data_IF_068418777247
#
_entry.id   IF_068418777247
#
_cell.length_a   1.000
_cell.length_b   1.000
_cell.length_c   1.000
_cell.angle_alpha   90.00
_cell.angle_beta   90.00
_cell.angle_gamma   90.00
#
_symmetry.space_group_name_H-M   'P 1'
#
loop_
_entity.id
_entity.type
_entity.pdbx_description
1 polymer ?
#
# COMPACT_ATOMS: atom_id res chain seq x y z
N UNK A 1 -22.94 3.45 -14.62
CA UNK A 1 -22.06 4.77 -15.32
C UNK A 1 -20.84 4.16 -14.61
N UNK A 2 -19.93 4.19 -15.32
CA UNK A 2 -18.48 3.82 -14.55
C UNK A 2 -17.53 4.97 -13.82
N UNK A 3 -17.02 4.45 -12.59
CA UNK A 3 -16.44 5.25 -11.72
C UNK A 3 -15.14 5.21 -12.41
N UNK A 4 -14.71 6.10 -13.17
CA UNK A 4 -13.43 6.83 -13.47
C UNK A 4 -12.75 7.24 -12.69
N UNK A 5 -12.40 6.27 -11.84
CA UNK A 5 -11.32 6.81 -10.79
C UNK A 5 -9.77 8.20 -11.25
N UNK A 6 -9.92 9.23 -11.51
CA UNK A 6 -8.36 9.88 -11.48
C UNK A 6 -7.60 8.79 -11.17
N UNK A 7 -6.79 8.37 -11.85
CA UNK A 7 -5.61 7.17 -11.86
C UNK A 7 -4.43 7.33 -10.90
N UNK A 8 -4.44 8.82 -10.56
CA UNK A 8 -3.32 9.10 -9.15
C UNK A 8 -4.31 8.92 -8.19
N UNK A 9 -5.38 8.70 -7.86
CA UNK A 9 -5.91 8.56 -6.27
C UNK A 9 -5.52 6.69 -6.69
N UNK A 10 -5.71 5.85 -7.76
CA UNK A 10 -6.12 4.55 -7.70
C UNK A 10 -4.75 3.87 -6.80
N UNK A 11 -3.92 4.69 -6.82
CA UNK A 11 -2.19 4.18 -6.75
C UNK A 11 -1.80 4.19 -5.28
N UNK A 12 -2.55 5.06 -4.75
CA UNK A 12 -2.64 5.10 -3.11
C UNK A 12 -3.32 4.10 -2.02
N UNK A 13 -4.59 3.94 -2.68
CA UNK A 13 -5.17 3.33 -1.81
C UNK A 13 -4.05 1.45 -1.73
N UNK A 14 -3.66 1.24 -3.04
CA UNK A 14 -3.31 0.16 -2.96
C UNK A 14 -1.78 -0.41 -1.71
N UNK A 15 -0.99 0.67 -1.95
CA UNK A 15 0.05 1.01 -0.79
C UNK A 15 -0.49 0.97 0.60
N UNK A 16 -1.70 1.32 0.90
CA UNK A 16 -1.98 1.66 2.47
C UNK A 16 -2.44 0.39 3.23
N UNK A 17 -3.08 -0.33 2.16
CA UNK A 17 -3.84 -1.26 2.78
C UNK A 17 -3.13 -2.45 2.53
N UNK A 18 -2.56 -2.93 1.57
CA UNK A 18 -1.58 -4.01 1.94
C UNK A 18 -0.80 -4.36 2.80
N UNK A 19 -0.14 -3.43 3.62
CA UNK A 19 0.64 -3.47 4.55
C UNK A 19 0.24 -4.44 5.75
N UNK A 20 -0.63 -5.03 6.05
CA UNK A 20 -0.42 -6.02 6.52
C UNK A 20 0.18 -7.36 6.44
N UNK A 21 0.72 -7.39 5.62
CA UNK A 21 2.25 -8.80 5.27
C UNK A 21 3.25 -8.23 4.04
N UNK A 22 4.17 -8.15 4.07
CA UNK A 22 5.02 -7.99 3.35
C UNK A 22 4.74 -6.40 2.97
N UNK A 23 5.21 -5.66 3.08
CA UNK A 23 5.47 -4.07 2.52
C UNK A 23 6.58 -4.18 1.75
N UNK A 24 6.30 -4.47 0.89
CA UNK A 24 7.11 -4.74 -1.03
C UNK A 24 6.35 -4.06 -2.10
N UNK A 25 6.80 -3.09 -2.52
CA UNK A 25 6.95 -2.34 -3.96
C UNK A 25 5.49 -1.75 -4.38
N UNK A 26 5.07 -0.52 -4.00
CA UNK A 26 4.34 0.10 -4.94
C UNK A 26 4.13 1.86 -4.97
N UNK A 27 5.66 1.95 -4.99
CA UNK A 27 5.58 3.49 -5.77
C UNK A 27 6.82 3.80 -6.23
N UNK A 28 6.61 3.94 -7.50
CA UNK A 28 7.79 4.32 -8.54
C UNK A 28 7.07 4.45 -9.97
N UNK A 29 6.58 5.78 -10.17
CA UNK A 29 6.04 5.76 -11.63
C UNK A 29 6.85 7.15 -11.57
N UNK A 30 7.80 7.92 -11.62
CA UNK A 30 8.49 8.98 -11.74
C UNK A 30 9.12 9.01 -13.16
N UNK A 31 9.05 10.08 -13.73
CA UNK A 31 9.91 10.04 -14.98
C UNK A 31 12.07 9.81 -15.13
N UNK A 32 11.67 8.74 -15.53
CA UNK A 32 13.21 8.37 -15.63
C UNK A 32 14.18 9.43 -15.97
N UNK A 33 14.86 9.54 -14.91
CA UNK A 33 16.07 10.41 -15.12
C UNK A 33 16.92 9.57 -15.37
N UNK A 34 18.19 10.06 -16.99
CA UNK A 34 19.45 9.08 -17.45
C UNK A 34 19.64 8.10 -16.47
N UNK A 35 19.89 7.31 -16.82
CA UNK A 35 20.69 6.08 -15.70
C UNK A 35 22.25 6.10 -15.77
N UNK A 36 22.55 5.98 -14.37
CA UNK A 36 23.84 6.14 -13.95
C UNK A 36 24.55 5.18 -14.42
N UNK A 37 25.23 5.05 -15.84
CA UNK A 37 26.09 3.79 -16.15
C UNK A 37 26.86 3.34 -15.44
N UNK A 38 26.41 1.88 -14.77
CA UNK A 38 27.54 1.05 -13.50
C UNK A 38 28.59 0.88 -14.72
N UNK A 39 29.86 0.25 -13.56
CA UNK A 39 30.73 -0.44 -15.00
C UNK A 39 30.08 -1.71 -15.12
N UNK A 40 30.96 -2.16 -16.57
CA UNK A 40 30.44 -3.14 -17.31
C UNK A 40 30.25 -4.04 -16.24
N UNK A 41 29.60 -5.28 -16.11
CA UNK A 41 29.13 -5.85 -15.24
C UNK A 41 29.10 -5.98 -13.80
N UNK A 42 29.16 -4.26 -13.52
CA UNK A 42 28.49 -4.13 -12.09
C UNK A 42 26.74 -4.15 -11.55
N UNK A 43 26.64 -4.08 -10.32
CA UNK A 43 25.61 -3.63 -10.27
C UNK A 43 24.92 -2.15 -10.07
N UNK A 44 23.64 -1.80 -10.79
CA UNK A 44 22.82 -0.63 -11.01
C UNK A 44 22.05 -0.64 -9.92
N UNK A 45 21.93 0.34 -9.15
CA UNK A 45 21.24 0.94 -8.37
C UNK A 45 19.75 1.79 -8.95
N UNK A 46 18.76 1.90 -8.27
CA UNK A 46 17.73 2.67 -8.73
C UNK A 46 17.40 3.80 -7.98
N UNK A 47 17.01 5.16 -8.82
CA UNK A 47 16.91 6.06 -8.05
C UNK A 47 15.20 5.83 -7.43
N UNK A 48 14.65 6.44 -6.55
CA UNK A 48 13.56 6.28 -5.49
C UNK A 48 12.91 7.41 -5.22
N UNK A 49 11.59 7.89 -5.10
CA UNK A 49 10.36 8.67 -4.74
C UNK A 49 10.18 8.49 -3.93
N UNK A 50 9.98 8.78 -2.30
CA UNK A 50 9.33 8.75 -1.21
C UNK A 50 8.56 9.69 -1.06
N UNK A 51 7.34 9.15 0.02
CA UNK A 51 7.13 10.50 0.61
C UNK A 51 6.62 10.46 1.60
N UNK A 52 6.94 11.35 3.15
CA UNK A 52 6.46 10.50 4.30
C UNK A 52 6.14 11.85 5.06
N UNK A 53 5.07 12.17 6.12
CA UNK A 53 5.04 13.02 6.80
C UNK A 53 5.50 13.63 8.20
N UNK A 54 5.74 14.96 8.58
CA UNK A 54 7.10 15.62 9.60
C UNK A 54 6.93 14.57 10.66
N UNK A 55 8.37 14.53 11.26
CA UNK A 55 8.43 13.29 12.36
C UNK A 55 8.16 12.27 12.16
N UNK A 56 6.91 11.26 11.09
CA UNK A 56 6.76 10.20 10.79
C UNK A 56 7.93 9.57 10.02
N UNK A 57 8.52 8.42 10.31
CA UNK A 57 9.10 7.44 10.12
C UNK A 57 8.63 6.87 8.57
N UNK A 58 9.21 6.52 7.66
CA UNK A 58 9.34 6.26 6.56
C UNK A 58 10.07 4.87 6.01
N UNK A 59 9.35 3.70 6.44
CA UNK A 59 10.52 2.21 5.87
C UNK A 59 10.67 2.08 4.37
N UNK A 60 11.44 1.77 3.88
CA UNK A 60 11.44 1.23 2.23
C UNK A 60 11.99 0.46 2.43
N UNK A 61 12.22 -0.22 0.86
CA UNK A 61 13.47 -0.91 0.43
C UNK A 61 14.62 -0.15 -0.97
N UNK A 62 15.91 -0.25 -0.69
CA UNK A 62 16.53 0.26 -1.52
C UNK A 62 16.53 -0.99 -3.13
N UNK A 63 16.84 -0.39 -3.95
CA UNK A 63 16.40 -1.28 -5.26
C UNK A 63 17.89 -1.13 -5.94
N UNK A 64 18.09 -2.80 -6.50
CA UNK A 64 19.51 -2.87 -7.46
C UNK A 64 19.55 -4.00 -8.37
N UNK A 65 19.71 -3.60 -9.37
CA UNK A 65 19.75 -5.08 -10.15
C UNK A 65 21.23 -5.46 -10.24
N UNK A 66 21.76 -6.26 -10.39
CA UNK A 66 22.76 -7.44 -10.34
C UNK A 66 22.59 -8.04 -11.92
N UNK A 67 23.62 -8.19 -13.20
CA UNK A 67 23.68 -8.92 -14.28
C UNK A 67 23.84 -10.65 -13.84
N UNK A 68 24.60 -10.34 -12.72
CA UNK A 68 25.01 -11.85 -12.50
C UNK A 68 24.16 -12.40 -11.48
N UNK A 69 22.77 -11.72 -11.52
CA UNK A 69 22.09 -12.09 -10.13
C UNK A 69 21.99 -12.57 -8.90
N UNK A 70 23.59 -12.01 -8.40
CA UNK A 70 24.35 -11.79 -6.99
C UNK A 70 23.36 -11.73 -5.64
N UNK A 71 23.91 -11.84 -4.77
CA UNK A 71 23.22 -11.28 -3.17
C UNK A 71 23.96 -9.60 -2.93
N UNK A 72 22.94 -8.66 -3.40
CA UNK A 72 22.97 -7.32 -2.85
C UNK A 72 23.87 -7.00 -1.64
N UNK A 73 24.42 -5.93 -1.28
CA UNK A 73 24.64 -4.95 -0.15
C UNK A 73 24.45 -3.79 -0.64
N UNK A 74 24.02 -3.22 0.45
CA UNK A 74 23.67 -1.82 0.37
C UNK A 74 24.22 -0.86 1.44
N UNK A 75 24.57 0.78 0.81
CA UNK A 75 25.40 1.47 1.32
C UNK A 75 24.92 3.04 1.03
N UNK A 76 24.64 3.44 2.46
CA UNK A 76 24.55 4.93 2.19
C UNK A 76 25.57 5.80 2.06
N UNK A 77 25.77 6.78 0.84
CA UNK A 77 26.79 7.52 0.40
C UNK A 77 26.85 8.82 0.90
N UNK A 78 25.53 9.22 1.01
CA UNK A 78 25.03 10.58 1.53
C UNK A 78 23.81 10.70 2.12
N UNK A 79 24.40 11.36 3.24
CA UNK A 79 23.51 11.14 4.32
C UNK A 79 22.11 12.51 3.86
N UNK A 80 20.88 12.40 4.33
CA UNK A 80 19.68 12.98 4.79
C UNK A 80 20.20 14.72 5.37
N UNK A 81 19.68 15.62 4.95
CA UNK A 81 19.80 16.98 5.37
C UNK A 81 18.91 17.27 6.96
N UNK A 82 17.68 16.74 5.85
CA UNK A 82 16.32 16.92 7.04
C UNK A 82 15.72 15.82 7.94
N UNK A 83 16.29 14.66 7.92
CA UNK A 83 16.30 13.55 8.32
C UNK A 83 17.56 12.84 8.77
N UNK A 84 17.09 11.18 9.31
CA UNK A 84 18.12 10.02 9.26
C UNK A 84 17.94 9.20 8.81
N UNK A 85 19.15 8.60 8.37
CA UNK A 85 18.66 7.43 7.51
C UNK A 85 19.29 6.24 7.91
N UNK A 86 18.81 5.07 8.40
CA UNK A 86 19.80 3.92 8.72
C UNK A 86 19.47 2.26 7.49
N UNK A 87 20.25 1.44 7.44
CA UNK A 87 19.65 0.47 6.45
C UNK A 87 20.25 -1.02 7.04
N UNK A 88 19.26 -1.53 7.14
CA UNK A 88 19.48 -3.35 7.27
C UNK A 88 19.23 -3.98 6.43
N UNK A 89 20.02 -4.71 5.46
CA UNK A 89 20.02 -5.08 4.02
C UNK A 89 19.66 -4.76 3.43
N UNK A 90 18.63 -4.70 2.39
CA UNK A 90 18.05 -3.90 1.44
C UNK A 90 16.93 -3.27 1.98
N UNK A 91 16.22 -3.34 3.45
CA UNK A 91 15.38 -2.06 4.37
C UNK A 91 16.14 -1.00 4.75
N UNK A 92 15.25 0.11 4.37
CA UNK A 92 16.36 1.25 5.26
C UNK A 92 14.82 2.50 5.76
N UNK A 93 15.07 2.57 6.98
CA UNK A 93 14.25 3.74 8.10
C UNK A 93 14.36 5.35 7.56
N UNK A 94 13.75 6.02 6.76
CA UNK A 94 14.03 7.56 6.88
C UNK A 94 13.77 8.16 7.69
N UNK A 95 13.93 8.65 8.93
CA UNK A 95 13.60 9.47 9.94
C UNK A 95 13.45 11.28 10.04
N UNK A 96 12.57 11.93 9.31
CA UNK A 96 12.79 13.17 9.37
C UNK A 96 12.58 13.90 10.76
N UNK A 97 13.04 15.15 10.64
CA UNK A 97 13.07 15.53 12.12
C UNK A 97 12.02 16.10 12.06
N UNK A 98 11.48 16.45 13.51
CA UNK A 98 9.95 16.88 14.54
C UNK A 98 9.36 18.04 13.51
N UNK A 99 10.85 19.07 13.30
CA UNK A 99 10.55 20.78 12.21
C UNK A 99 10.56 20.40 10.70
N UNK A 100 11.03 19.27 10.03
CA UNK A 100 11.16 19.19 8.78
C UNK A 100 9.90 19.11 8.19
N UNK A 101 10.18 19.79 6.38
CA UNK A 101 8.71 19.44 5.67
C UNK A 101 9.83 19.87 4.66
N UNK A 102 8.92 20.07 3.38
CA UNK A 102 9.77 20.01 2.12
C UNK A 102 10.63 18.97 1.29
N UNK A 103 11.36 19.13 0.52
CA UNK A 103 12.30 18.31 -0.12
C UNK A 103 13.60 17.87 0.96
N UNK A 104 14.13 16.55 0.38
CA UNK A 104 15.34 16.40 0.95
C UNK A 104 16.03 15.63 0.19
N UNK A 105 16.78 14.99 0.47
CA UNK A 105 17.25 13.55 -0.38
C UNK A 105 18.59 12.67 -0.02
N UNK A 106 18.55 11.73 0.44
CA UNK A 106 20.06 10.77 0.41
C UNK A 106 20.68 10.04 -0.59
N UNK A 107 21.73 9.35 -0.65
CA UNK A 107 22.03 8.65 -1.58
C UNK A 107 22.74 7.49 -1.03
N UNK A 108 22.40 6.39 -1.82
CA UNK A 108 22.95 5.20 -1.60
C UNK A 108 23.68 4.36 -2.65
N UNK A 109 24.34 3.49 -2.72
CA UNK A 109 25.26 2.40 -3.46
C UNK A 109 24.83 1.06 -3.60
N UNK A 110 24.89 -0.21 -4.41
CA UNK A 110 24.61 -1.55 -4.35
C UNK A 110 26.06 -2.52 -4.58
N UNK A 111 26.20 -3.35 -3.57
CA UNK A 111 27.46 -3.92 -4.28
C UNK A 111 27.68 -5.30 -3.87
N UNK A 112 27.96 -6.27 -5.05
CA UNK A 112 27.77 -7.61 -5.40
C UNK A 112 29.22 -7.93 -4.31
N UNK A 113 28.57 -9.27 -4.29
CA UNK A 113 30.10 -11.08 -4.05
C UNK A 113 31.17 -10.49 -4.43
N UNK A 114 31.59 -10.15 -5.64
CA UNK A 114 32.77 -9.88 -6.22
C UNK A 114 33.37 -8.32 -6.13
N UNK A 115 32.39 -7.78 -5.37
CA UNK A 115 33.37 -6.18 -4.66
C UNK A 115 33.07 -4.87 -5.95
N UNK A 116 32.22 -5.52 -7.01
CA UNK A 116 31.57 -4.60 -7.69
C UNK A 116 30.67 -3.41 -7.44
N UNK A 117 30.47 -2.30 -7.43
CA UNK A 117 30.33 -0.96 -6.91
C UNK A 117 29.28 -0.39 -8.10
N UNK A 118 28.06 -0.50 -7.20
CA UNK A 118 27.23 0.31 -8.80
C UNK A 118 27.18 2.48 -8.28
N UNK A 119 27.27 2.83 -9.40
CA UNK A 119 26.89 4.28 -9.49
C UNK A 119 26.12 4.32 -8.39
N UNK A 120 26.12 5.96 -7.54
CA UNK A 120 25.46 5.90 -6.65
C UNK A 120 24.16 6.64 -6.89
N UNK A 121 23.03 5.96 -6.44
CA UNK A 121 21.20 6.50 -6.62
C UNK A 121 20.85 7.13 -5.80
N UNK A 122 20.05 7.73 -6.13
CA UNK A 122 19.33 8.83 -5.30
C UNK A 122 17.85 8.85 -4.65
N UNK A 123 17.37 8.75 -3.51
CA UNK A 123 16.41 8.96 -3.10
C UNK A 123 16.00 10.00 -2.25
N UNK A 124 15.12 10.41 -3.25
CA UNK A 124 13.76 11.63 -3.44
C UNK A 124 12.84 11.53 -2.32
N UNK A 125 13.23 12.46 -1.33
CA UNK A 125 12.34 12.86 -0.29
C UNK A 125 11.11 13.85 0.22
N UNK A 126 10.03 14.07 0.14
CA UNK A 126 8.75 15.02 0.23
C UNK A 126 8.72 14.54 1.38
N UNK A 127 8.64 15.08 2.09
CA UNK A 127 7.64 15.79 3.94
C UNK A 127 6.83 16.50 3.89
N UNK A 128 5.66 16.10 3.55
CA UNK A 128 4.41 17.06 4.09
C UNK A 128 4.52 17.29 5.42
N UNK A 129 3.51 18.33 5.41
CA UNK A 129 2.67 18.68 6.88
C UNK A 129 1.59 18.20 7.60
N UNK A 130 1.53 17.56 8.80
CA UNK A 130 0.06 16.70 8.61
C UNK A 130 -1.02 17.71 8.77
N UNK A 131 -1.97 17.11 8.54
CA UNK A 131 -3.47 18.28 8.65
C UNK A 131 -4.61 17.97 9.02
N UNK A 132 -4.83 16.72 9.39
CA UNK A 132 -5.60 15.94 10.03
C UNK A 132 -5.80 15.65 11.33
N UNK A 133 -4.63 16.82 12.07
CA UNK A 133 -4.31 16.52 13.61
C UNK A 133 -4.28 15.28 14.21
N UNK A 134 -4.33 13.76 13.68
CA UNK A 134 -4.08 12.92 14.01
C UNK A 134 -2.70 12.41 13.99
N UNK A 135 -2.50 12.05 15.56
CA UNK A 135 -0.71 11.51 15.68
C UNK A 135 -1.12 10.07 16.52
N UNK A 136 -0.82 9.13 15.84
CA UNK A 136 -0.92 8.11 16.54
C UNK A 136 0.03 7.38 17.80
N UNK A 137 -0.54 6.94 18.60
CA UNK A 137 0.47 6.45 20.11
C UNK A 137 0.79 4.75 19.76
N UNK A 138 0.69 4.35 18.34
CA UNK A 138 0.59 2.65 18.98
C UNK A 138 1.70 1.96 17.36
N UNK A 139 1.26 3.57 16.38
CA UNK A 139 2.50 2.49 15.44
C UNK A 139 3.59 2.46 15.03
N UNK A 140 4.14 1.38 14.37
CA UNK A 140 5.21 1.14 14.68
C UNK A 140 5.88 2.03 13.42
N UNK A 141 7.41 1.82 13.15
CA UNK A 141 7.95 2.42 11.65
C UNK A 141 7.52 2.20 10.36
N UNK A 142 7.15 0.41 10.10
CA UNK A 142 6.44 -0.30 8.94
C UNK A 142 5.22 0.35 8.84
N UNK A 143 4.13 0.82 9.68
CA UNK A 143 3.03 1.23 9.60
C UNK A 143 2.68 2.93 9.62
N UNK A 144 3.83 3.78 10.47
CA UNK A 144 3.37 4.98 10.43
C UNK A 144 3.33 5.57 9.37
N UNK A 145 3.58 5.54 8.39
CA UNK A 145 3.27 6.82 7.39
C UNK A 145 2.07 5.82 6.41
N UNK A 146 1.83 4.71 6.35
CA UNK A 146 0.61 4.57 5.79
C UNK A 146 -0.76 4.71 6.51
N UNK A 147 -1.11 4.69 8.01
CA UNK A 147 -1.85 5.09 9.15
C UNK A 147 -1.90 6.88 8.72
N UNK A 148 -0.91 7.47 8.71
CA UNK A 148 -0.86 9.03 8.76
C UNK A 148 -1.40 8.97 7.34
N UNK A 149 -1.17 8.78 6.16
CA UNK A 149 -2.04 9.15 4.70
C UNK A 149 -3.58 8.67 5.03
N UNK A 150 -3.82 7.28 5.10
CA UNK A 150 -5.09 7.08 5.83
C UNK A 150 -5.80 8.43 6.53
N UNK A 151 -5.53 8.66 7.68
CA UNK A 151 -5.89 9.95 8.55
C UNK A 151 -5.96 11.14 7.46
N UNK A 152 -4.47 11.63 6.74
CA UNK A 152 -4.89 12.55 6.03
C UNK A 152 -5.82 13.05 4.96
N UNK A 153 -6.05 11.72 4.41
CA UNK A 153 -6.98 11.52 3.30
C UNK A 153 -8.74 11.43 3.83
N UNK A 154 -8.76 11.52 5.40
CA UNK A 154 -10.24 11.48 5.82
C UNK A 154 -10.49 9.57 5.44
N UNK A 155 -10.03 8.73 5.26
CA UNK A 155 -10.42 7.54 4.92
C UNK A 155 -10.46 6.53 5.99
N UNK A 156 -9.56 6.77 7.01
CA UNK A 156 -9.44 5.97 8.39
C UNK A 156 -8.45 6.88 9.59
N UNK A 157 -9.71 7.24 10.43
CA UNK A 157 -8.55 7.84 11.31
C UNK A 157 -8.20 6.79 12.79
N UNK A 158 -9.16 5.64 12.94
CA UNK A 158 -8.61 4.59 13.92
C UNK A 158 -9.76 5.25 15.22
N UNK A 159 -9.40 5.21 16.68
CA UNK A 159 -9.94 5.05 17.82
C UNK A 159 -9.75 6.26 18.87
N UNK A 160 -10.39 7.13 18.76
CA UNK A 160 -9.61 8.05 19.93
C UNK A 160 -9.72 7.99 21.32
N UNK A 161 -9.35 8.01 22.19
CA UNK A 161 -9.14 7.62 24.03
C UNK A 161 -8.05 8.63 24.03
N UNK A 162 -9.08 8.97 24.65
CA UNK A 162 -8.37 10.33 25.31
C UNK A 162 -8.48 11.95 24.93
N UNK A 163 -6.70 12.34 25.19
CA UNK A 163 -6.16 12.65 23.97
C UNK A 163 -5.26 12.33 22.80
N UNK A 164 -5.42 10.99 22.71
CA UNK A 164 -4.18 9.89 21.72
C UNK A 164 -4.96 9.30 21.18
N UNK A 165 -5.07 8.89 19.80
CA UNK A 165 -4.86 8.36 18.51
C UNK A 165 -4.28 6.97 18.57
N UNK A 166 -5.43 6.22 18.49
CA UNK A 166 -4.64 5.00 18.08
C UNK A 166 -5.16 4.15 16.84
N UNK A 167 -4.01 3.49 15.94
CA UNK A 167 -4.79 3.21 14.29
C UNK A 167 -5.12 1.58 14.57
N UNK A 168 -4.11 0.74 15.89
CA UNK A 168 -4.46 -0.52 16.11
C UNK A 168 -3.92 -1.63 14.94
N UNK A 169 -2.42 -1.71 14.65
CA UNK A 169 -2.08 -1.86 13.25
C UNK A 169 -1.84 -3.35 12.80
N UNK A 170 -2.39 -3.82 14.58
CA UNK A 170 -2.68 -5.68 14.48
C UNK A 170 -4.12 -5.95 14.65
N UNK A 171 -5.08 -5.48 14.41
CA UNK A 171 -6.40 -5.41 14.60
C UNK A 171 -6.80 -6.46 13.15
N UNK A 172 -7.83 -7.28 12.80
CA UNK A 172 -7.97 -7.35 11.63
C UNK A 172 -9.21 -6.37 11.18
N UNK A 173 -9.19 -5.93 9.59
CA UNK A 173 -9.98 -5.52 9.25
C UNK A 173 -11.33 -6.39 8.69
N UNK A 174 -12.50 -5.66 9.40
CA UNK A 174 -13.64 -6.70 8.52
C UNK A 174 -13.93 -6.50 7.34
N UNK A 175 -14.73 -7.51 6.67
CA UNK A 175 -15.06 -7.07 5.01
C UNK A 175 -15.67 -6.23 4.86
N UNK A 176 -16.90 -5.73 5.74
CA UNK A 176 -17.71 -3.99 5.73
C UNK A 176 -16.75 -2.75 6.15
N UNK A 177 -15.67 -3.12 6.73
CA UNK A 177 -14.89 -1.88 6.81
C UNK A 177 -14.10 -1.71 5.68
N UNK A 178 -13.52 -2.65 5.64
CA UNK A 178 -12.42 -3.04 4.05
C UNK A 178 -12.95 -2.18 3.17
N UNK A 179 -14.46 -2.66 2.64
CA UNK A 179 -15.07 -2.23 1.43
C UNK A 179 -15.54 -0.38 1.76
N UNK A 180 -16.09 -0.46 2.83
CA UNK A 180 -16.23 1.48 3.13
C UNK A 180 -14.99 1.82 2.67
N UNK A 181 -14.11 1.67 3.40
CA UNK A 181 -12.61 2.13 2.90
C UNK A 181 -12.25 2.27 1.22
N UNK A 182 -12.62 1.40 0.86
CA UNK A 182 -11.83 1.08 -0.65
C UNK A 182 -12.97 1.98 -1.49
N UNK A 183 -14.40 2.42 -1.00
CA UNK A 183 -15.44 3.13 -1.77
C UNK A 183 -15.15 4.30 -1.70
N UNK A 184 -14.95 4.45 -0.36
CA UNK A 184 -14.96 6.43 0.23
C UNK A 184 -13.51 6.85 -0.95
N UNK A 185 -12.36 5.85 -0.64
CA UNK A 185 -11.15 6.61 -1.65
C UNK A 185 -11.23 6.51 -2.89
N UNK A 186 -12.39 5.58 -3.64
CA UNK A 186 -12.55 6.11 -4.56
C UNK A 186 -13.87 6.68 -5.20
N UNK A 187 -14.22 7.55 -3.96
CA UNK A 187 -15.17 8.31 -3.84
C UNK A 187 -16.43 7.85 -5.21
N UNK A 188 -16.88 6.80 -4.55
CA UNK A 188 -18.07 5.69 -5.10
C UNK A 188 -18.98 6.83 -4.60
N UNK A 189 -20.36 7.14 -5.34
CA UNK A 189 -21.54 7.58 -4.41
C UNK A 189 -22.29 6.42 -3.70
N UNK A 190 -22.58 6.60 -2.82
CA UNK A 190 -23.39 5.91 -1.94
C UNK A 190 -24.90 6.11 -0.92
N UNK A 191 -25.56 5.85 -2.02
CA UNK A 191 -27.01 6.16 -1.17
C UNK A 191 -27.33 5.47 -0.09
N UNK A 192 -27.89 6.04 0.44
CA UNK A 192 -28.22 5.37 2.32
C UNK A 192 -29.57 4.26 1.64
N UNK A 193 -29.21 3.15 2.17
CA UNK A 193 -30.45 2.18 1.88
C UNK A 193 -30.66 1.51 3.64
N UNK A 194 -31.70 0.30 3.46
CA UNK A 194 -32.03 0.18 5.00
C UNK A 194 -31.85 -1.58 4.47
N UNK A 195 -32.15 -1.74 3.67
CA UNK A 195 -32.14 -3.83 3.31
C UNK A 195 -31.01 -3.75 1.91
N UNK A 196 -30.54 -4.75 2.10
CA UNK A 196 -29.33 -5.64 0.81
C UNK A 196 -30.18 -6.15 0.02
N UNK A 197 -29.66 -7.11 -1.02
CA UNK A 197 -29.62 -7.90 -1.58
C UNK A 197 -29.47 -9.16 -1.16
N UNK A 198 -28.73 -9.33 -0.07
CA UNK A 198 -27.82 -10.46 0.42
C UNK A 198 -28.77 -11.05 1.53
N UNK A 199 -28.48 -12.35 2.05
CA UNK A 199 -29.41 -13.32 2.80
C UNK A 199 -28.69 -12.87 4.46
N UNK A 200 -27.72 -12.92 4.43
CA UNK A 200 -27.32 -12.14 5.72
C UNK A 200 -27.40 -10.58 6.31
N UNK A 201 -28.65 -10.02 5.43
CA UNK A 201 -29.04 -8.46 4.96
C UNK A 201 -29.35 -8.12 7.54
N UNK A 202 -29.65 -8.95 7.84
CA UNK A 202 -30.19 -8.78 8.71
C UNK A 202 -28.97 -8.82 10.11
N UNK A 203 -27.74 -9.38 9.80
CA UNK A 203 -26.89 -9.25 10.57
C UNK A 203 -26.01 -8.16 9.91
N UNK A 204 -25.92 -7.37 8.68
CA UNK A 204 -25.40 -6.63 8.40
C UNK A 204 -25.82 -5.14 8.84
N UNK A 205 -25.02 -4.81 10.04
CA UNK A 205 -24.64 -2.99 10.31
C UNK A 205 -25.58 -2.04 9.94
N UNK A 206 -26.42 -1.50 9.91
CA UNK A 206 -26.82 -0.57 9.70
C UNK A 206 -26.00 0.19 8.79
N UNK A 207 -24.73 1.23 9.51
CA UNK A 207 -23.91 1.50 8.38
C UNK A 207 -23.24 1.35 7.28
N UNK A 208 -23.17 -0.34 7.12
CA UNK A 208 -22.26 -1.17 6.75
C UNK A 208 -23.42 -1.24 5.25
N UNK A 209 -25.07 -0.67 5.13
CA UNK A 209 -25.47 -1.56 4.29
C UNK A 209 -25.76 -1.03 3.01
N UNK A 210 -25.46 0.79 3.02
CA UNK A 210 -25.15 1.51 1.86
C UNK A 210 -24.27 1.18 1.11
N UNK A 211 -22.82 0.71 1.74
CA UNK A 211 -21.45 0.45 0.88
C UNK A 211 -21.87 -1.03 0.71
N UNK A 212 -22.69 -1.76 1.35
CA UNK A 212 -22.82 -3.30 0.26
C UNK A 212 -23.75 -3.21 -0.98
N UNK A 213 -24.51 -2.14 -0.96
CA UNK A 213 -25.58 -2.04 -1.84
C UNK A 213 -24.87 -1.06 -2.94
N UNK A 214 -23.63 -0.18 -2.54
CA UNK A 214 -22.94 0.32 -3.82
C UNK A 214 -21.94 -0.62 -3.90
N UNK A 215 -21.64 -1.30 -3.39
CA UNK A 215 -20.40 -2.44 -3.92
C UNK A 215 -20.87 -3.44 -5.34
N UNK A 216 -22.02 -3.88 -4.86
CA UNK A 216 -22.87 -4.67 -5.75
C UNK A 216 -23.19 -3.68 -7.02
N UNK A 217 -23.86 -2.66 -6.52
CA UNK A 217 -24.37 -1.52 -7.94
C UNK A 217 -22.85 -1.38 -8.21
N UNK A 218 -21.70 -1.14 -8.33
CA UNK A 218 -20.29 -0.99 -9.06
C UNK A 218 -19.80 -2.68 -9.55
N UNK A 219 -20.52 -3.49 -9.11
CA UNK A 219 -19.70 -4.80 -9.67
C UNK A 219 -18.21 -5.01 -8.55
N UNK A 220 -17.91 -4.51 -7.71
CA UNK A 220 -17.05 -4.49 -6.78
C UNK A 220 -17.19 -5.21 -5.84
N UNK A 221 -18.66 -5.79 -5.35
CA UNK A 221 -18.68 -6.70 -3.92
C UNK A 221 -19.84 -7.86 -5.03
N UNK A 222 -19.66 -9.26 -4.58
CA UNK A 222 -20.25 -10.20 -5.08
C UNK A 222 -20.51 -11.10 -4.42
N UNK A 223 -20.28 -10.82 -2.95
CA UNK A 223 -20.82 -11.68 -1.75
C UNK A 223 -20.09 -13.22 -1.80
N UNK A 224 -20.36 -13.95 -0.96
CA UNK A 224 -20.04 -15.01 -1.27
C UNK A 224 -21.24 -16.26 -1.63
N UNK A 225 -21.38 -17.13 -2.45
CA UNK A 225 -22.24 -17.97 -2.70
C UNK A 225 -22.49 -18.71 -2.32
N UNK A 226 -23.76 -19.20 -1.73
CA UNK A 226 -24.58 -20.39 -1.10
C UNK A 226 -25.40 -20.95 -1.65
N UNK A 227 -26.51 -21.51 -1.00
CA UNK A 227 -27.62 -22.48 -1.85
C UNK A 227 -28.92 -21.74 -1.74
N UNK A 228 -29.18 -20.67 -1.47
CA UNK A 228 -29.82 -19.87 -1.12
C UNK A 228 -29.95 -18.28 -1.21
N UNK A 229 -28.75 -18.09 -2.30
CA UNK A 229 -28.32 -17.14 -2.58
C UNK A 229 -26.83 -16.43 -2.11
N UNK A 230 -26.43 -14.96 -2.16
CA UNK A 230 -25.26 -14.77 -1.58
C UNK A 230 -24.85 -13.81 0.05
N UNK A 231 -23.83 -13.94 0.61
CA UNK A 231 -24.24 -14.12 1.67
C UNK A 231 -22.75 -12.67 1.76
N UNK A 232 -22.96 -11.41 2.50
CA UNK A 232 -22.16 -10.26 2.56
C UNK A 232 -20.46 -10.77 3.45
N UNK A 233 -21.49 -12.10 4.70
CA UNK A 233 -20.49 -11.70 5.70
C UNK A 233 -19.84 -10.73 6.51
N UNK A 234 -20.22 -9.59 6.75
CA UNK A 234 -19.47 -7.75 6.92
C UNK A 234 -18.67 -7.73 8.02
N UNK A 235 -18.72 -8.61 9.17
CA UNK A 235 -17.87 -8.73 10.30
C UNK A 235 -17.06 -9.58 10.38
N UNK A 236 -17.30 -10.53 9.04
CA UNK A 236 -16.00 -11.53 9.03
C UNK A 236 -14.90 -11.21 9.05
N UNK A 237 -13.18 -11.38 9.21
CA UNK A 237 -12.33 -10.77 8.79
C UNK A 237 -11.93 -10.77 7.33
N UNK A 238 -11.48 -9.71 6.86
CA UNK A 238 -11.12 -10.16 4.67
C UNK A 238 -9.90 -10.39 4.91
N UNK A 239 -10.03 -11.55 3.76
CA UNK A 239 -8.39 -12.43 3.51
C UNK A 239 -7.67 -11.14 2.50
N UNK A 240 -6.70 -11.42 2.37
CA UNK A 240 -5.70 -10.85 1.27
C UNK A 240 -6.33 -11.16 -0.31
N UNK A 241 -6.96 -12.66 -0.29
CA UNK A 241 -7.61 -12.44 -1.74
C UNK A 241 -8.41 -12.10 -1.52
N UNK A 242 -9.43 -11.88 -0.98
CA UNK A 242 -10.75 -11.13 -0.97
C UNK A 242 -10.08 -9.57 -1.02
N UNK A 243 -9.73 -9.14 -0.45
CA UNK A 243 -8.95 -7.70 -0.35
C UNK A 243 -8.47 -7.03 -2.03
N UNK A 244 -7.41 -8.25 -2.35
CA UNK A 244 -6.51 -8.40 -3.93
C UNK A 244 -8.19 -8.02 -5.04
N UNK A 245 -8.84 -8.90 -4.65
CA UNK A 245 -9.90 -9.47 -5.73
C UNK A 245 -10.95 -7.74 -5.61
N UNK A 246 -11.13 -6.86 -4.75
CA UNK A 246 -11.93 -5.93 -4.07
C UNK A 246 -11.37 -4.80 -4.66
N UNK A 247 -9.71 -4.38 -4.87
CA UNK A 247 -9.10 -3.56 -4.86
C UNK A 247 -9.22 -3.68 -6.69
N UNK A 248 -8.52 -5.27 -7.20
CA UNK A 248 -8.74 -5.36 -8.50
C UNK A 248 -10.07 -4.54 -9.40
N UNK A 249 -11.03 -4.94 -8.99
CA UNK A 249 -12.43 -4.67 -9.28
C UNK A 249 -12.43 -2.83 -9.30
N UNK A 250 -11.92 -2.57 -8.53
CA UNK A 250 -11.83 -0.85 -8.33
C UNK A 250 -11.02 0.17 -9.17
N UNK A 251 -10.03 -0.55 -8.99
CA UNK A 251 -8.75 -0.55 -10.04
C UNK A 251 -9.29 -0.22 -11.51
N UNK A 252 -10.07 -1.19 -12.09
CA UNK A 252 -10.23 -1.59 -13.06
C UNK A 252 -8.95 -2.27 -13.92
N UNK A 253 -8.03 -3.17 -13.21
CA UNK A 253 -6.85 -3.58 -13.56
C UNK A 253 -7.18 -4.28 -14.67
N UNK A 254 -6.06 -4.39 -15.66
CA UNK A 254 -6.00 -5.65 -17.11
C UNK A 254 -5.69 -6.93 -16.54
N UNK A 255 -6.15 -8.04 -17.22
CA UNK A 255 -5.16 -9.01 -16.84
C UNK A 255 -3.59 -9.35 -17.72
N UNK A 256 -3.30 -9.54 -16.52
CA UNK A 256 -1.72 -10.32 -17.13
C UNK A 256 -1.61 -11.69 -16.98
N UNK A 257 -0.69 -11.68 -17.70
CA UNK A 257 -0.26 -13.14 -17.77
C UNK A 257 0.56 -13.80 -16.91
N UNK A 258 -0.08 -14.98 -16.12
CA UNK A 258 -0.01 -15.37 -15.47
C UNK A 258 1.27 -16.61 -15.38
N UNK A 259 2.43 -16.10 -15.64
CA UNK A 259 3.79 -16.92 -16.27
C UNK A 259 4.31 -17.14 -15.11
N UNK A 260 3.87 -16.12 -14.07
CA UNK A 260 4.79 -16.34 -12.48
C UNK A 260 3.99 -17.14 -11.74
N UNK A 261 4.37 -17.89 -11.20
CA UNK A 261 3.95 -18.83 -9.57
C UNK A 261 4.37 -18.17 -8.51
N UNK A 262 3.68 -17.71 -7.59
CA UNK A 262 4.31 -17.57 -6.14
C UNK A 262 4.12 -18.35 -5.35
N UNK A 263 5.25 -18.45 -4.67
CA UNK A 263 6.14 -19.33 -4.00
C UNK A 263 5.31 -20.02 -2.98
N UNK A 264 4.16 -19.46 -2.25
CA UNK A 264 2.75 -20.16 -1.99
C UNK A 264 1.68 -19.85 -2.21
N UNK A 265 2.15 -20.41 -3.94
CA UNK A 265 0.69 -20.84 -4.69
C UNK A 265 -0.47 -21.38 -4.33
N UNK A 266 -0.59 -22.65 -3.52
CA UNK A 266 -1.26 -23.26 -2.77
C UNK A 266 -2.19 -22.51 -1.81
N UNK A 267 -1.88 -21.35 -1.21
CA UNK A 267 -2.54 -20.38 -0.36
C UNK A 267 -3.33 -19.32 -1.14
N UNK A 268 -2.92 -19.58 -2.49
CA UNK A 268 -3.43 -18.25 -3.57
C UNK A 268 -5.35 -18.99 -4.08
N UNK A 269 -6.20 -18.82 -3.62
CA UNK A 269 -7.47 -19.79 -4.26
C UNK A 269 -7.62 -19.56 -5.89
N UNK A 270 -8.24 -20.15 -6.95
CA UNK A 270 -7.87 -19.93 -8.36
C UNK A 270 -9.06 -18.91 -8.60
N UNK A 271 -9.86 -18.29 -7.73
CA UNK A 271 -10.50 -17.63 -8.14
C UNK A 271 -10.31 -16.04 -7.34
N UNK A 272 -9.25 -16.24 -7.59
CA UNK A 272 -8.36 -15.05 -6.75
C UNK A 272 -7.14 -14.94 -7.62
N UNK A 273 -6.88 -15.51 -8.65
CA UNK A 273 -5.36 -15.51 -8.95
C UNK A 273 -5.16 -14.53 -9.88
N UNK A 274 -6.04 -14.59 -10.18
CA UNK A 274 -5.88 -13.31 -11.67
C UNK A 274 -5.37 -12.00 -10.87
N UNK A 275 -6.94 -11.28 -9.94
CA UNK A 275 -6.45 -9.88 -9.04
C UNK A 275 -5.09 -10.01 -8.54
N UNK A 276 -4.66 -11.40 -7.67
CA UNK A 276 -3.48 -10.77 -7.21
C UNK A 276 -2.39 -11.04 -7.93
N UNK A 277 -2.44 -11.64 -9.14
CA UNK A 277 -1.34 -11.33 -10.17
C UNK A 277 -1.35 -10.01 -10.60
N UNK A 278 -2.44 -9.88 -10.93
CA UNK A 278 -2.57 -7.50 -11.35
C UNK A 278 -2.08 -7.43 -10.18
N UNK A 279 -2.46 -7.29 -9.00
CA UNK A 279 -1.88 -6.52 -8.24
C UNK A 279 -0.40 -6.32 -8.09
N UNK A 280 0.28 -7.88 -8.38
CA UNK A 280 1.47 -8.03 -8.35
C UNK A 280 2.68 -7.25 -9.35
N UNK A 281 1.53 -6.69 -10.26
CA UNK A 281 2.04 -6.05 -11.87
C UNK A 281 1.42 -4.88 -11.80
N UNK A 282 1.63 -4.39 -10.46
CA UNK A 282 1.19 -2.79 -10.24
C UNK A 282 2.67 -2.12 -9.79
#
# INVERSE_FOLDING_TARGET
MNIRMKRGMALVLTASLLLAGSAQALFGLGKSKPEAVSPENGPTARDLEIRTYRGIPYLGQLEAADPDGGELTFAIVTQPKKGTVTVEGANFTYTPKENAAGGDSFTYSAANSAGAVSLPATVTVTIEKTRSGVTYADTGEATATAAQDLAERGVFTGAKIGDKWYFEPDRTVSRGEFLAMVLETAGAEVTDVTMTGFRDDDAIPTWAKSYAAAGVAEGILRGKPTEDGAVFSCEDPISFSEAATVLNRVLDLGDVELEVWFADREAVPSWAAQAVGNMEAL
#
